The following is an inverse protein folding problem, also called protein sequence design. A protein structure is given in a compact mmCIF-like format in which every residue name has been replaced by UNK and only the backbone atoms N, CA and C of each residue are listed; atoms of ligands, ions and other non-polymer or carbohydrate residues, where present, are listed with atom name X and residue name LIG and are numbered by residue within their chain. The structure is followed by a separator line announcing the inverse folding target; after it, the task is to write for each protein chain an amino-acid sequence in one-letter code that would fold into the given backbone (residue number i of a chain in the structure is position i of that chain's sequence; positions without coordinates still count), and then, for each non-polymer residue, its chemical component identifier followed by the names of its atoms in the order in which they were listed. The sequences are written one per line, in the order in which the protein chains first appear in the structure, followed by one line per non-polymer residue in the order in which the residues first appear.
data_IF_807766035489
#
_entry.id   IF_807766035489
#
_cell.length_a   1.000
_cell.length_b   1.000
_cell.length_c   1.000
_cell.angle_alpha   90.00
_cell.angle_beta   90.00
_cell.angle_gamma   90.00
#
_symmetry.space_group_name_H-M   'P 1'
#
loop_
_entity.id
_entity.type
_entity.pdbx_description
1 polymer ?
#
# COMPACT_ATOMS: atom_id res chain seq x y z
N UNK A 1 -5.63 12.44 -11.16
CA UNK A 1 -5.49 13.14 -9.94
C UNK A 1 -5.58 13.02 -8.43
N UNK A 2 -6.68 11.71 -8.46
CA UNK A 2 -7.31 10.79 -7.11
C UNK A 2 -7.40 9.39 -7.54
N UNK A 3 -6.59 8.38 -7.01
CA UNK A 3 -6.75 7.43 -6.59
C UNK A 3 -8.04 6.27 -6.02
N UNK A 4 -9.02 5.79 -5.62
CA UNK A 4 -9.66 5.46 -5.02
C UNK A 4 -9.47 3.81 -4.40
N UNK A 5 -9.21 3.56 -3.83
CA UNK A 5 -9.49 2.04 -3.29
C UNK A 5 -9.72 1.32 -2.11
N UNK A 6 -10.48 0.55 -1.96
CA UNK A 6 -11.00 -0.40 -0.94
C UNK A 6 -10.21 -0.81 -0.45
N UNK A 7 -9.79 -1.14 0.91
CA UNK A 7 -9.23 -2.37 1.28
C UNK A 7 -9.88 -2.96 2.04
N UNK A 8 -9.85 -4.76 2.05
CA UNK A 8 -10.66 -5.76 2.46
C UNK A 8 -10.36 -5.97 3.71
N UNK A 9 -10.42 -6.47 4.61
CA UNK A 9 -10.24 -7.21 5.74
C UNK A 9 -9.21 -8.30 5.99
N UNK A 10 -9.84 -9.13 4.68
CA UNK A 10 -8.81 -10.66 4.27
C UNK A 10 -8.41 -10.15 2.90
N UNK A 11 -6.86 -10.04 3.29
CA UNK A 11 -5.70 -9.89 2.46
C UNK A 11 -4.38 -11.16 2.77
N UNK A 12 -3.98 -10.75 1.37
CA UNK A 12 -3.10 -11.52 1.15
C UNK A 12 -1.94 -12.69 2.69
N UNK A 13 -1.93 -12.02 3.04
CA UNK A 13 -0.90 -12.62 4.32
C UNK A 13 -1.58 -13.11 5.82
N UNK A 14 -3.05 -13.84 5.65
CA UNK A 14 -3.97 -13.85 6.85
C UNK A 14 -4.97 -13.16 6.60
N UNK A 15 -5.84 -13.53 7.54
CA UNK A 15 -7.25 -13.06 8.01
C UNK A 15 -7.10 -11.63 8.96
N UNK A 16 -7.56 -10.39 8.39
CA UNK A 16 -7.26 -9.58 9.21
C UNK A 16 -6.25 -8.05 8.64
N UNK A 17 -5.22 -9.01 7.74
CA UNK A 17 -4.07 -8.42 7.77
C UNK A 17 -4.34 -7.01 6.69
N UNK A 18 -5.69 -6.98 5.88
CA UNK A 18 -5.70 -6.25 5.24
C UNK A 18 -6.35 -4.81 5.82
N UNK A 19 -6.18 -4.28 7.31
CA UNK A 19 -6.31 -3.22 8.52
C UNK A 19 -4.95 -3.26 8.81
N UNK A 20 -3.77 -3.96 8.61
CA UNK A 20 -2.69 -3.50 9.16
C UNK A 20 -2.05 -2.24 8.68
N UNK A 21 -1.22 -1.56 9.18
CA UNK A 21 -1.00 -0.33 8.23
C UNK A 21 0.26 -0.82 6.95
N UNK A 22 1.24 -1.61 7.52
CA UNK A 22 2.22 -1.93 6.75
C UNK A 22 1.63 -2.97 5.58
N UNK A 23 0.72 -3.56 5.66
CA UNK A 23 -0.03 -4.47 4.48
C UNK A 23 -0.48 -2.95 3.45
N UNK A 24 -1.53 -2.38 4.20
CA UNK A 24 -1.71 -1.05 3.07
C UNK A 24 -0.96 -0.44 2.37
N UNK A 25 -0.10 0.03 3.11
CA UNK A 25 0.98 0.80 2.40
C UNK A 25 1.83 -0.54 1.18
N UNK A 26 1.78 -1.26 1.33
CA UNK A 26 2.16 -2.25 0.73
C UNK A 26 1.70 -2.58 -0.59
N UNK A 27 0.20 -3.09 -0.72
CA UNK A 27 -0.79 -2.86 -1.56
C UNK A 27 -1.28 -2.03 -2.17
N UNK A 28 -1.19 -0.64 -1.54
CA UNK A 28 -0.82 0.87 -2.49
C UNK A 28 0.20 1.20 -3.15
N UNK A 29 1.27 0.66 -2.61
CA UNK A 29 2.35 0.92 -3.64
C UNK A 29 2.29 0.23 -4.78
N UNK A 30 1.74 -0.94 -4.93
CA UNK A 30 1.45 -1.81 -5.80
C UNK A 30 0.87 -1.38 -7.13
N UNK A 31 -0.08 -1.03 -6.60
CA UNK A 31 -1.55 0.10 -7.45
C UNK A 31 -0.71 1.36 -7.88
N UNK A 32 0.54 1.98 -7.34
CA UNK A 32 0.87 3.01 -7.43
C UNK A 32 1.69 3.05 -8.89
N UNK A 33 2.53 1.57 -8.53
CA UNK A 33 3.33 1.39 -10.10
C UNK A 33 2.56 0.57 -10.83
N UNK A 34 1.46 -0.09 -11.02
CA UNK A 34 0.64 -0.16 -12.39
C UNK A 34 0.20 1.09 -12.32
N UNK A 35 -0.19 2.11 -11.95
CA UNK A 35 -1.10 3.43 -12.68
C UNK A 35 -0.18 4.12 -12.66
N UNK A 36 1.36 4.58 -12.36
CA UNK A 36 1.72 5.57 -12.74
C UNK A 36 2.00 6.52 -14.00
N UNK A 37 1.74 5.55 -14.91
CA UNK A 37 1.43 6.28 -16.60
C UNK A 37 0.66 7.29 -16.38
N UNK A 38 -0.69 7.17 -15.58
CA UNK A 38 -1.79 7.57 -15.64
C UNK A 38 -1.93 8.76 -14.15
N UNK A 39 -1.04 8.95 -12.83
CA UNK A 39 -1.33 9.40 -12.19
C UNK A 39 -0.57 10.92 -12.50
N UNK A 40 -1.21 12.16 -12.27
CA UNK A 40 -0.64 13.33 -11.99
C UNK A 40 0.68 13.12 -10.89
N UNK A 41 1.52 14.40 -10.79
CA UNK A 41 2.35 14.59 -10.43
C UNK A 41 2.13 14.56 -8.97
N UNK A 42 1.21 15.88 -8.86
CA UNK A 42 0.33 16.15 -7.91
C UNK A 42 -0.99 14.93 -6.81
N UNK A 43 -0.92 13.44 -7.76
CA UNK A 43 -1.61 12.87 -7.44
C UNK A 43 -2.04 12.55 -5.87
N UNK A 44 -3.09 11.78 -5.49
CA UNK A 44 -3.52 11.74 -3.70
C UNK A 44 -4.51 10.09 -4.10
N UNK A 45 -4.02 9.39 -2.78
CA UNK A 45 -4.86 8.45 -2.61
C UNK A 45 -5.84 8.23 -1.88
N UNK A 46 -7.13 8.09 -2.09
CA UNK A 46 -7.68 7.96 -1.08
C UNK A 46 -7.99 6.33 -0.54
N UNK A 47 -8.20 5.62 0.64
CA UNK A 47 -8.24 4.58 0.57
C UNK A 47 -9.20 4.02 1.76
N UNK A 48 -10.51 3.43 1.50
CA UNK A 48 -11.42 2.96 2.75
C UNK A 48 -10.74 1.66 3.24
N UNK A 49 -10.70 1.80 4.29
CA UNK A 49 -10.10 0.57 5.37
C UNK A 49 -10.73 0.94 6.58
N UNK A 50 -11.13 -0.30 7.76
CA UNK A 50 -10.71 -0.27 8.65
C UNK A 50 -9.86 0.66 9.73
N UNK A 51 -8.51 -0.06 9.24
CA UNK A 51 -7.36 0.49 9.81
C UNK A 51 -7.71 0.17 11.11
N UNK A 52 -7.79 -0.98 12.42
CA UNK A 52 -7.46 -0.92 13.62
C UNK A 52 -5.99 -1.65 14.24
N UNK A 53 -5.27 -1.77 13.18
CA UNK A 53 -3.58 -1.79 13.87
C UNK A 53 -3.86 -3.06 13.74
N UNK A 54 -4.45 -4.31 13.08
CA UNK A 54 -4.26 -6.11 13.50
C UNK A 54 -2.83 -6.10 12.64
N UNK A 55 -2.46 -6.99 13.97
CA UNK A 55 -0.87 -7.45 13.65
C UNK A 55 -1.36 -9.28 14.50
N UNK A 56 -1.13 -10.28 13.10
CA UNK A 56 -1.14 -11.45 13.32
C UNK A 56 0.25 -12.04 13.67
N UNK A 57 0.60 -12.38 14.91
CA UNK A 57 1.69 -12.27 16.22
C UNK A 57 2.42 -14.43 15.52
N UNK A 58 1.36 -14.38 15.45
CA UNK A 58 2.22 -15.95 14.77
C UNK A 58 2.75 -16.09 13.45
N UNK A 59 1.96 -15.43 12.62
CA UNK A 59 2.64 -15.16 10.95
C UNK A 59 3.89 -14.41 11.03
N UNK A 60 3.18 -13.19 11.91
CA UNK A 60 4.51 -11.89 11.60
C UNK A 60 4.87 -11.16 13.09
N UNK A 61 5.70 -12.61 14.14
CA UNK A 61 6.22 -12.56 14.95
C UNK A 61 6.68 -10.75 15.62
N UNK A 62 7.45 -10.23 14.35
CA UNK A 62 8.32 -9.38 14.43
C UNK A 62 7.69 -7.73 13.58
N UNK A 63 6.37 -8.13 13.07
CA UNK A 63 6.15 -7.38 12.44
C UNK A 63 5.11 -6.24 13.69
N UNK A 64 4.93 -6.15 14.37
CA UNK A 64 4.40 -5.09 15.62
C UNK A 64 5.52 -4.33 16.16
N UNK A 65 7.05 -5.19 16.26
CA UNK A 65 8.11 -4.64 16.79
C UNK A 65 8.58 -3.64 16.08
N UNK A 66 8.93 -4.09 14.51
CA UNK A 66 9.22 -3.43 12.79
C UNK A 66 8.10 -2.23 13.21
N UNK A 67 6.86 -2.23 13.49
CA UNK A 67 6.14 -0.83 13.10
C UNK A 67 6.69 0.24 13.59
N UNK A 68 6.54 -0.49 15.98
CA UNK A 68 6.87 0.47 16.62
C UNK A 68 8.47 1.47 16.50
N UNK A 69 9.89 0.91 15.58
CA UNK A 69 10.67 1.11 15.34
C UNK A 69 10.59 2.46 14.30
N UNK A 70 9.21 2.31 13.32
CA UNK A 70 9.96 2.96 12.12
C UNK A 70 8.70 4.02 12.74
N UNK A 71 7.88 3.98 13.74
CA UNK A 71 6.74 5.10 14.00
C UNK A 71 7.87 6.47 14.21
N UNK A 72 9.02 6.20 14.94
CA UNK A 72 9.86 7.11 15.33
C UNK A 72 11.04 7.71 14.14
N UNK A 73 11.83 7.25 13.27
CA UNK A 73 11.94 7.64 12.34
C UNK A 73 11.48 7.79 10.76
N UNK A 74 11.04 8.63 9.93
CA UNK A 74 10.56 8.45 9.03
C UNK A 74 11.76 7.88 7.98
N UNK A 75 10.80 6.46 7.45
CA UNK A 75 11.13 5.08 6.70
C UNK A 75 12.42 5.77 5.40
N UNK A 76 13.63 6.00 5.17
CA UNK A 76 14.18 5.74 3.98
C UNK A 76 14.63 4.41 4.00
N UNK A 77 14.20 4.01 3.10
CA UNK A 77 14.27 2.88 2.18
C UNK A 77 15.73 1.65 2.42
N UNK A 78 16.87 2.74 2.11
CA UNK A 78 18.10 1.91 1.73
C UNK A 78 18.54 1.63 2.94
N UNK A 79 18.99 3.23 3.93
CA UNK A 79 19.50 3.39 4.80
C UNK A 79 18.78 2.36 6.31
N UNK A 80 17.40 2.28 6.36
CA UNK A 80 17.23 1.23 7.37
C UNK A 80 16.99 0.00 7.15
N UNK A 81 17.07 -0.35 5.91
CA UNK A 81 17.35 -1.68 5.24
C UNK A 81 19.02 -1.83 5.82
N UNK A 82 19.59 -1.01 5.89
CA UNK A 82 20.70 -1.64 6.07
C UNK A 82 21.46 -1.51 7.53
N UNK A 83 20.87 -0.81 7.95
CA UNK A 83 20.51 -0.07 9.99
C UNK A 83 20.00 -1.59 10.58
N UNK A 84 18.74 -1.85 9.92
CA UNK A 84 17.79 -2.79 10.71
C UNK A 84 17.77 -3.91 10.09
N UNK A 85 18.33 -4.28 9.08
CA UNK A 85 18.20 -5.23 8.19
C UNK A 85 18.75 -6.45 8.72
N UNK A 86 19.91 -6.45 9.30
CA UNK A 86 21.01 -7.63 9.84
C UNK A 86 20.52 -7.86 10.91
N UNK A 87 19.56 -7.19 12.19
CA UNK A 87 18.78 -7.05 13.03
C UNK A 87 18.05 -8.41 13.35
N UNK A 88 17.50 -7.77 12.48
CA UNK A 88 15.84 -8.77 12.07
C UNK A 88 16.09 -9.82 11.25
N UNK A 89 17.20 -9.87 10.49
CA UNK A 89 17.35 -11.53 9.72
C UNK A 89 18.72 -12.05 10.88
N UNK A 90 18.85 -11.79 11.81
CA UNK A 90 19.76 -12.55 12.74
C UNK A 90 19.12 -12.75 14.00
N UNK A 91 18.26 -12.70 14.38
CA UNK A 91 17.43 -13.08 15.55
C UNK A 91 16.71 -14.21 16.09
N UNK A 92 17.88 -14.50 16.73
CA UNK A 92 17.56 -16.00 16.92
C UNK A 92 16.21 -16.71 17.27
N UNK A 93 15.85 -15.76 17.96
CA UNK A 93 14.06 -16.54 18.13
C UNK A 93 13.23 -16.37 16.43
N UNK A 94 13.38 -15.21 15.82
CA UNK A 94 12.25 -14.99 15.05
C UNK A 94 12.78 -15.77 13.85
N UNK A 95 14.26 -16.16 14.12
CA UNK A 95 14.76 -17.16 12.91
C UNK A 95 14.19 -18.59 13.50
N UNK A 96 14.18 -19.13 14.44
CA UNK A 96 13.84 -20.13 15.01
C UNK A 96 12.23 -20.21 14.84
N UNK A 97 11.19 -19.24 15.11
CA UNK A 97 9.73 -19.52 14.43
C UNK A 97 9.76 -19.35 12.88
N UNK A 98 10.40 -19.03 12.16
CA UNK A 98 10.62 -19.18 10.82
C UNK A 98 10.89 -20.55 10.43
N UNK A 99 11.91 -21.12 10.72
CA UNK A 99 11.95 -22.70 10.81
C UNK A 99 11.31 -23.50 11.28
N UNK A 100 10.55 -23.54 12.31
CA UNK A 100 9.87 -24.57 12.63
C UNK A 100 8.58 -24.13 13.09
N UNK A 101 7.86 -23.08 12.98
CA UNK A 101 6.56 -23.25 12.76
C UNK A 101 6.00 -22.24 11.34
N UNK A 102 4.75 -21.51 11.08
CA UNK A 102 4.29 -20.93 9.89
C UNK A 102 4.78 -19.41 9.89
N UNK A 103 5.52 -19.11 10.66
CA UNK A 103 5.89 -17.70 10.88
C UNK A 103 6.77 -17.34 9.46
N UNK A 104 6.42 -16.14 8.43
CA UNK A 104 7.22 -15.93 7.54
C UNK A 104 8.74 -15.55 8.40
N UNK A 105 9.42 -15.41 7.21
CA UNK A 105 10.79 -15.07 7.71
C UNK A 105 11.28 -13.49 7.93
N UNK A 106 11.92 -12.72 9.20
CA UNK A 106 11.51 -11.70 9.74
C UNK A 106 12.01 -10.52 8.81
N UNK A 107 12.69 -11.00 7.65
CA UNK A 107 13.60 -9.82 6.60
C UNK A 107 12.23 -10.00 5.70
N UNK A 108 11.11 -10.05 5.55
CA UNK A 108 9.87 -10.05 4.91
C UNK A 108 8.94 -8.93 4.99
N UNK A 109 8.74 -9.10 6.07
CA UNK A 109 8.09 -7.62 7.13
C UNK A 109 8.72 -6.41 6.84
N UNK A 110 9.99 -6.68 6.76
CA UNK A 110 10.83 -5.34 6.70
C UNK A 110 10.77 -4.99 5.14
N UNK A 111 11.07 -5.98 4.01
CA UNK A 111 10.87 -5.63 3.07
C UNK A 111 9.43 -4.86 2.38
N UNK A 112 8.29 -5.07 3.35
CA UNK A 112 7.06 -5.04 2.99
C UNK A 112 6.43 -3.25 3.05
N UNK A 113 7.43 -3.27 4.62
CA UNK A 113 7.55 -1.60 4.35
C UNK A 113 8.29 -1.07 3.86
N UNK A 114 9.95 -1.33 3.46
CA UNK A 114 10.15 -0.86 2.42
C UNK A 114 9.01 -0.48 0.80
N UNK A 115 9.15 -1.55 0.09
CA UNK A 115 7.60 -1.50 -0.30
C UNK A 115 6.93 -0.67 -0.57
N UNK A 116 6.19 -0.30 0.77
CA UNK A 116 5.29 0.85 1.02
C UNK A 116 5.60 2.42 0.88
N UNK A 117 7.20 2.14 0.88
CA UNK A 117 7.54 3.53 0.84
C UNK A 117 7.50 4.09 -0.99
N UNK A 118 7.44 3.44 -1.55
CA UNK A 118 7.21 3.68 -3.11
C UNK A 118 5.67 4.69 -3.51
N UNK A 119 4.57 4.04 -2.52
CA UNK A 119 3.47 5.27 -2.39
C UNK A 119 3.55 6.15 -2.18
N UNK A 120 4.08 6.52 -0.55
CA UNK A 120 4.71 7.74 -0.31
C UNK A 120 5.56 8.37 -1.44
N UNK A 121 6.34 7.66 -2.06
CA UNK A 121 7.34 8.89 -2.62
C UNK A 121 6.45 9.60 -4.20
N UNK A 122 5.93 9.02 -4.82
CA UNK A 122 4.99 9.08 -5.59
C UNK A 122 3.43 9.53 -5.95
N UNK A 123 3.28 10.10 -4.31
CA UNK A 123 1.89 10.62 -4.23
C UNK A 123 2.06 12.17 -3.36
N UNK A 124 1.49 13.17 -3.31
CA UNK A 124 1.33 14.24 -2.48
C UNK A 124 0.83 14.14 -0.92
N UNK A 125 -0.39 12.69 -1.14
CA UNK A 125 -0.87 12.41 -0.04
C UNK A 125 -1.60 11.06 -0.18
N UNK A 126 -1.63 10.31 1.26
CA UNK A 126 -2.48 8.83 1.02
C UNK A 126 -2.97 8.88 2.17
N UNK A 127 -4.95 9.25 2.49
CA UNK A 127 -5.50 9.12 2.86
C UNK A 127 -6.46 7.84 3.50
N UNK A 128 -6.48 7.25 4.70
CA UNK A 128 -7.43 6.14 5.25
C UNK A 128 -8.61 6.76 5.31
N UNK A 129 -9.51 6.21 4.94
CA UNK A 129 -11.08 7.09 5.56
C UNK A 129 -11.51 5.38 6.23
N UNK A 130 -12.29 5.65 7.74
CA UNK A 130 -13.00 5.17 8.04
C UNK A 130 -11.92 3.94 9.02
N UNK A 131 -10.80 4.30 8.68
CA UNK A 131 -10.04 3.98 10.28
C UNK A 131 -10.65 3.82 11.96
N UNK A 132 -10.46 3.06 12.53
CA UNK A 132 -11.08 2.68 13.73
C UNK A 132 -9.93 3.09 14.74
N UNK A 133 -8.89 2.84 14.23
CA UNK A 133 -7.53 3.10 14.99
C UNK A 133 -6.59 4.43 14.58
N UNK A 134 -7.40 5.31 14.30
CA UNK A 134 -6.25 6.00 13.06
C UNK A 134 -5.11 6.60 13.73
N UNK A 135 -4.23 6.30 14.66
CA UNK A 135 -3.77 6.22 15.26
C UNK A 135 -2.43 5.04 14.17
N UNK A 136 -3.10 4.01 13.92
CA UNK A 136 -2.16 3.13 13.51
C UNK A 136 -1.55 3.71 11.81
N UNK A 137 -2.09 4.42 11.45
CA UNK A 137 -2.60 4.78 9.86
C UNK A 137 -0.95 6.21 9.55
N UNK A 138 -1.52 6.87 11.30
CA UNK A 138 -0.48 8.21 11.17
C UNK A 138 0.35 7.96 11.65
N UNK A 139 0.87 6.46 12.29
CA UNK A 139 2.63 6.09 12.73
C UNK A 139 3.02 5.62 11.31
N UNK A 140 2.13 5.56 10.05
CA UNK A 140 2.98 5.05 9.19
C UNK A 140 2.70 6.35 7.52
N UNK A 141 3.20 7.91 8.83
CA UNK A 141 2.80 9.03 7.57
C UNK A 141 1.60 9.42 7.11
N UNK A 142 0.55 8.46 6.90
CA UNK A 142 -0.72 8.46 6.28
C UNK A 142 -1.75 9.42 6.89
N UNK A 143 -2.76 10.07 6.01
CA UNK A 143 -3.65 10.82 6.77
C UNK A 143 -4.78 9.81 6.98
N UNK A 144 -5.80 10.73 7.84
CA UNK A 144 -6.69 9.84 8.51
C UNK A 144 -7.93 10.77 8.36
N UNK A 145 -9.06 10.63 7.41
CA UNK A 145 -10.86 11.67 7.61
C UNK A 145 -11.59 10.12 8.09
N UNK A 146 -12.82 10.70 8.81
CA UNK A 146 -14.03 9.81 8.78
C UNK A 146 -14.40 9.22 7.47
N UNK A 147 -14.91 9.92 6.36
CA UNK A 147 -15.37 9.91 5.59
C UNK A 147 -14.81 10.07 4.07
N UNK A 148 -15.19 9.79 2.92
CA UNK A 148 -14.26 10.12 1.65
C UNK A 148 -14.48 11.39 1.24
N UNK A 149 -15.55 12.00 1.40
CA UNK A 149 -16.38 13.36 1.21
C UNK A 149 -14.88 14.66 2.16
N UNK A 150 -14.85 14.13 3.19
CA UNK A 150 -13.98 14.85 3.97
C UNK A 150 -12.74 15.09 3.72
N UNK A 151 -11.82 13.62 3.27
CA UNK A 151 -10.60 13.22 2.40
C UNK A 151 -10.64 13.98 1.10
N UNK A 152 -11.96 13.74 0.07
CA UNK A 152 -11.69 14.59 -1.03
C UNK A 152 -11.73 16.00 -1.09
N UNK A 153 -12.63 16.87 0.22
CA UNK A 153 -12.63 18.18 0.53
C UNK A 153 -11.52 18.58 0.61
N UNK A 154 -10.79 18.13 1.43
CA UNK A 154 -9.17 18.03 1.88
C UNK A 154 -8.35 17.89 0.82
N UNK A 155 -7.93 16.86 -0.03
CA UNK A 155 -7.28 16.54 -1.13
C UNK A 155 -7.48 18.02 -2.32
N UNK A 156 -8.63 18.43 -2.38
CA UNK A 156 -9.56 19.35 -3.44
C UNK A 156 -8.46 21.21 -2.85
N UNK A 157 -8.61 20.95 -1.93
CA UNK A 157 -7.90 22.64 -1.17
C UNK A 157 -6.32 22.40 -1.38
N UNK A 158 -5.57 21.46 -1.15
CA UNK A 158 -4.45 21.24 -0.72
C UNK A 158 -3.30 20.75 -1.94
N UNK A 159 -4.05 19.73 -2.59
CA UNK A 159 -3.25 19.09 -4.03
C UNK A 159 -3.70 19.08 -5.13
N UNK A 160 -4.88 18.72 -5.37
CA UNK A 160 -5.73 18.34 -7.11
C UNK A 160 -5.79 19.61 -7.20
N UNK A 161 -6.99 20.60 -6.54
CA UNK A 161 -7.70 21.71 -6.91
C UNK A 161 -9.05 21.07 -6.94
N UNK A 162 -10.08 21.80 -7.71
CA UNK A 162 -11.55 22.07 -7.00
C UNK A 162 -12.03 20.95 -8.04
N UNK A 163 -11.25 20.66 -9.63
CA UNK A 163 -12.71 19.40 -9.92
C UNK A 163 -11.12 18.40 -10.51
N UNK A 164 -10.81 17.55 -9.64
CA UNK A 164 -9.53 16.66 -9.92
C UNK A 164 -10.29 15.90 -10.91
N UNK A 165 -10.03 14.83 -11.84
CA UNK A 165 -10.19 13.38 -12.25
C UNK A 165 -9.89 12.47 -11.29
N UNK A 166 -10.27 11.65 -10.63
CA UNK A 166 -10.95 10.90 -9.59
C UNK A 166 -11.20 9.03 -10.65
N UNK A 167 -10.25 8.28 -10.46
CA UNK A 167 -10.14 6.97 -11.12
C UNK A 167 -10.75 6.16 -9.71
N UNK A 168 -12.18 5.55 -9.85
CA UNK A 168 -12.25 4.79 -8.56
C UNK A 168 -12.15 3.36 -8.91
N UNK A 169 -11.25 2.67 -7.83
CA UNK A 169 -11.62 1.14 -8.16
C UNK A 169 -11.34 0.41 -6.69
N UNK A 170 -12.52 0.15 -6.28
CA UNK A 170 -13.02 0.09 -4.80
C UNK A 170 -12.98 -1.67 -4.03
N UNK A 171 -13.07 -2.31 -5.65
CA UNK A 171 -12.93 -3.65 -5.44
C UNK A 171 -11.49 -4.16 -5.62
N UNK A 172 -10.28 -3.65 -6.34
CA UNK A 172 -9.26 -4.31 -6.94
C UNK A 172 -8.48 -4.80 -5.83
N UNK A 173 -8.28 -5.05 -4.81
CA UNK A 173 -7.66 -5.88 -3.80
C UNK A 173 -8.61 -7.27 -3.56
N UNK A 174 -9.85 -7.25 -4.31
CA UNK A 174 -11.14 -8.60 -3.81
C UNK A 174 -10.92 -9.34 -5.45
N UNK A 175 -10.57 -8.75 -6.58
CA UNK A 175 -10.99 -9.26 -7.64
C UNK A 175 -9.74 -9.04 -8.09
N UNK A 176 -9.55 -9.93 -9.53
CA UNK A 176 -8.62 -9.83 -10.21
C UNK A 176 -8.26 -8.42 -11.02
N UNK A 177 -7.10 -8.23 -11.17
CA UNK A 177 -6.06 -6.96 -11.80
C UNK A 177 -6.96 -6.53 -13.08
N UNK A 178 -7.27 -4.68 -12.55
CA UNK A 178 -7.96 -4.44 -13.77
C UNK A 178 -6.79 -3.68 -14.62
N UNK A 179 -6.37 -4.08 -15.69
CA UNK A 179 -5.86 -3.85 -16.70
C UNK A 179 -6.23 -2.35 -17.00
N UNK A 180 -5.63 -1.17 -17.41
CA UNK A 180 -6.34 0.14 -17.45
C UNK A 180 -5.46 0.04 -19.30
N UNK A 181 -6.01 -0.08 -20.32
CA UNK A 181 -5.01 0.01 -21.38
C UNK A 181 -5.64 1.86 -21.77
N UNK A 182 -4.49 2.19 -22.24
CA UNK A 182 -4.70 3.53 -23.23
C UNK A 182 -4.87 3.41 -24.49
N UNK A 183 -5.87 3.83 -24.80
CA UNK A 183 -6.24 2.88 -26.39
C UNK A 183 -5.60 4.14 -27.55
N UNK A 184 -4.54 3.94 -27.86
CA UNK A 184 -4.11 4.80 -28.53
C UNK A 184 -4.81 3.71 -30.17
N UNK A 185 -5.45 4.60 -31.06
CA UNK A 185 -5.94 4.36 -32.06
C UNK A 185 -5.02 4.09 -32.92
N UNK A 186 -3.92 4.49 -33.45
CA UNK A 186 -2.75 4.46 -34.06
C UNK A 186 -1.87 3.27 -33.75
N UNK A 187 -2.22 2.30 -32.37
CA UNK A 187 -1.43 1.62 -32.50
C UNK A 187 -2.49 0.10 -31.98
N UNK A 188 -2.05 -0.91 -32.97
CA UNK A 188 -2.68 -2.35 -32.16
C UNK A 188 -1.47 -2.61 -30.95
N UNK A 189 -2.45 -2.90 -30.14
CA UNK A 189 -1.83 -3.15 -29.34
C UNK A 189 -0.73 -4.82 -29.06
N UNK A 190 -0.03 -5.11 -29.58
CA UNK A 190 0.51 -6.39 -29.95
C UNK A 190 1.30 -6.36 -28.56
N UNK A 191 1.50 -7.37 -27.67
CA UNK A 191 2.96 -7.83 -27.21
C UNK A 191 4.01 -8.29 -28.01
N UNK A 192 4.95 -8.06 -26.90
CA UNK A 192 6.53 -8.58 -27.24
C UNK A 192 6.41 -9.76 -28.04
N UNK A 193 5.32 -10.38 -28.31
CA UNK A 193 5.47 -11.98 -29.10
C UNK A 193 4.88 -11.35 -30.32
N UNK A 194 4.02 -10.66 -30.82
CA UNK A 194 3.13 -10.33 -31.85
C UNK A 194 1.31 -10.80 -31.41
N UNK A 195 1.30 -11.29 -30.06
CA UNK A 195 -0.65 -11.12 -30.13
C UNK A 195 -1.25 -10.05 -30.07
N UNK A 196 -2.25 -10.45 -29.81
CA UNK A 196 -3.54 -9.38 -29.29
C UNK A 196 -4.23 -9.69 -28.56
N UNK A 197 -3.52 -8.39 -27.44
CA UNK A 197 -4.16 -8.81 -25.88
C UNK A 197 -5.93 -8.12 -25.89
N UNK A 198 -6.20 -9.11 -25.28
CA UNK A 198 -7.85 -9.14 -25.75
C UNK A 198 -8.77 -7.89 -24.80
N UNK A 199 -7.84 -6.67 -24.44
CA UNK A 199 -8.04 -5.62 -23.78
C UNK A 199 -8.54 -4.32 -24.61
N UNK A 200 -7.82 -4.94 -26.22
CA UNK A 200 -7.85 -4.38 -27.49
C UNK A 200 -9.45 -4.15 -27.88
N UNK A 201 -10.28 -4.65 -27.03
CA UNK A 201 -11.73 -4.35 -27.85
C UNK A 201 -12.83 -4.00 -26.94
#
# INVERSE_FOLDING_TARGET
DVLVFGMPQKFHYGDGMGTNPIMMMQALSAQVLRFKRVMSDNCVIICSSICNGYFHDELWPYLREQYELFQHDHMNTLPDMNRLGEYFATNEEYIRKYRYTNAFHPFHGFSMMSCGHIAEMNTSAIYIVGAEEPGYARGMGLKTRATFEEALEDAKKKYVGQEPNILALPMTFKKAAVHLCMKDPAQDCMDEYGHRHPCCC
#
